data_IF_692222634998
#
_entry.id   IF_692222634998
#
_cell.length_a   1.000
_cell.length_b   1.000
_cell.length_c   1.000
_cell.angle_alpha   90.00
_cell.angle_beta   90.00
_cell.angle_gamma   90.00
#
_symmetry.space_group_name_H-M   'P 1'
#
loop_
_entity.id
_entity.type
_entity.pdbx_description
1 polymer ?
#
# COMPACT_ATOMS: atom_id res chain seq x y z
N UNK A 1 35.76 -22.02 -26.58
CA UNK A 1 36.35 -21.71 -24.95
C UNK A 1 35.59 -19.88 -25.52
N UNK A 2 33.79 -19.47 -25.86
CA UNK A 2 33.45 -18.09 -25.92
C UNK A 2 32.05 -17.90 -25.19
N UNK A 3 31.71 -18.70 -24.22
CA UNK A 3 31.26 -18.56 -23.36
C UNK A 3 31.42 -18.69 -22.00
N UNK A 4 32.66 -19.18 -21.61
CA UNK A 4 33.21 -18.32 -19.89
C UNK A 4 33.75 -17.35 -20.09
N UNK A 5 33.92 -16.35 -21.42
CA UNK A 5 34.01 -15.01 -20.91
C UNK A 5 32.77 -14.02 -21.55
N UNK A 6 31.94 -14.48 -21.00
CA UNK A 6 31.00 -13.49 -20.92
C UNK A 6 31.70 -13.25 -19.32
N UNK A 7 32.41 -12.71 -19.15
CA UNK A 7 32.74 -11.09 -18.28
C UNK A 7 31.06 -10.80 -17.75
N UNK A 8 30.97 -11.03 -16.97
CA UNK A 8 29.70 -9.99 -16.20
C UNK A 8 30.71 -8.63 -16.28
N UNK A 9 29.76 -8.28 -17.78
CA UNK A 9 29.39 -6.59 -17.53
C UNK A 9 28.58 -6.45 -16.41
N UNK A 10 29.17 -6.40 -15.36
CA UNK A 10 28.71 -6.52 -14.23
C UNK A 10 28.27 -4.77 -14.53
N UNK A 11 27.34 -4.54 -15.22
CA UNK A 11 26.21 -2.85 -15.00
C UNK A 11 26.06 -2.39 -13.83
N UNK A 12 27.12 -2.05 -13.19
CA UNK A 12 26.69 -1.71 -11.85
C UNK A 12 25.51 -0.48 -12.15
N UNK A 13 24.71 -1.50 -11.46
CA UNK A 13 23.66 -0.97 -11.04
C UNK A 13 23.49 0.09 -9.99
N UNK A 14 23.90 1.54 -10.59
CA UNK A 14 24.34 2.96 -9.57
C UNK A 14 23.36 2.78 -8.49
N UNK A 15 23.43 3.01 -7.39
CA UNK A 15 23.16 3.21 -6.46
C UNK A 15 21.67 3.57 -7.17
N UNK A 16 20.25 3.47 -6.82
CA UNK A 16 19.16 4.46 -6.86
C UNK A 16 19.71 5.65 -5.57
N UNK A 17 19.44 6.73 -5.57
CA UNK A 17 19.18 7.07 -4.39
C UNK A 17 17.94 6.88 -3.87
N UNK A 18 18.18 6.94 -2.18
CA UNK A 18 16.64 6.55 -1.48
C UNK A 18 16.06 8.21 -2.36
N UNK A 19 14.67 7.75 -2.57
CA UNK A 19 13.89 8.72 -2.98
C UNK A 19 13.37 9.00 -1.73
N UNK A 20 13.11 10.22 -1.38
CA UNK A 20 12.71 10.95 -0.32
C UNK A 20 11.25 10.75 -0.59
N UNK A 21 10.12 10.12 -0.36
CA UNK A 21 8.85 9.75 -0.57
C UNK A 21 7.87 10.46 0.92
N UNK A 22 8.06 11.50 1.40
CA UNK A 22 7.64 12.04 2.69
C UNK A 22 6.10 12.70 1.98
N UNK A 23 4.97 12.03 2.54
CA UNK A 23 3.76 12.46 2.68
C UNK A 23 3.24 13.85 3.75
N UNK A 24 3.45 14.86 3.68
CA UNK A 24 2.62 15.96 4.11
C UNK A 24 1.40 15.93 4.08
N UNK A 25 0.65 15.59 5.18
CA UNK A 25 -0.88 15.71 5.53
C UNK A 25 -1.14 16.70 6.20
N UNK A 26 -2.14 17.95 6.10
CA UNK A 26 -2.29 18.92 7.08
C UNK A 26 -3.09 18.00 7.80
N UNK A 27 -3.91 18.54 9.30
CA UNK A 27 -4.23 18.00 10.00
C UNK A 27 -5.87 17.46 9.74
N UNK A 28 -6.71 17.93 8.89
CA UNK A 28 -7.70 17.80 8.59
C UNK A 28 -7.66 16.73 7.79
N UNK A 29 -6.65 16.60 6.69
CA UNK A 29 -6.38 15.19 5.87
C UNK A 29 -6.23 14.37 7.05
N UNK A 30 -5.32 14.09 7.70
CA UNK A 30 -5.26 12.89 8.44
C UNK A 30 -6.42 12.31 8.96
N UNK A 31 -7.12 13.65 9.91
CA UNK A 31 -8.83 13.44 9.98
C UNK A 31 -9.56 12.60 9.30
N UNK A 32 -9.38 13.21 8.33
CA UNK A 32 -10.15 12.46 6.76
C UNK A 32 -9.92 10.57 6.90
N UNK A 33 -8.59 11.06 6.85
CA UNK A 33 -8.20 9.29 6.27
C UNK A 33 -8.73 8.55 7.35
N UNK A 34 -8.12 9.09 8.73
CA UNK A 34 -8.68 8.14 9.95
C UNK A 34 -10.01 7.55 10.12
N UNK A 35 -11.28 8.37 9.90
CA UNK A 35 -12.60 8.71 9.84
C UNK A 35 -12.92 7.13 8.98
N UNK A 36 -12.76 7.49 7.45
CA UNK A 36 -13.22 7.13 6.71
C UNK A 36 -11.95 5.52 6.55
N UNK A 37 -11.27 5.69 6.22
CA UNK A 37 -10.45 4.32 6.55
C UNK A 37 -9.89 3.67 7.28
N UNK A 38 -10.36 4.20 8.57
CA UNK A 38 -10.13 2.71 9.75
C UNK A 38 -11.49 3.27 10.44
N UNK A 39 -12.12 4.09 10.45
CA UNK A 39 -13.63 4.09 11.51
C UNK A 39 -14.66 3.53 10.57
N UNK A 40 -15.12 4.07 9.14
CA UNK A 40 -16.23 3.76 8.64
C UNK A 40 -16.46 2.80 7.76
N UNK A 41 -14.98 2.21 7.21
CA UNK A 41 -14.73 0.86 6.48
C UNK A 41 -15.54 -0.29 7.40
N UNK A 42 -14.38 0.01 8.40
CA UNK A 42 -15.02 -1.40 9.60
C UNK A 42 -16.77 -1.26 9.79
N UNK A 43 -17.12 -0.33 10.08
CA UNK A 43 -18.56 0.10 10.29
C UNK A 43 -19.40 -0.60 9.76
N UNK A 44 -18.88 -0.34 8.11
CA UNK A 44 -19.89 -0.37 6.93
C UNK A 44 -19.94 -2.10 6.81
N UNK A 45 -18.54 -3.04 7.16
CA UNK A 45 -18.90 -4.71 6.85
C UNK A 45 -19.43 -4.38 8.01
N UNK A 46 -19.16 -4.76 9.01
CA UNK A 46 -20.05 -4.90 10.10
C UNK A 46 -21.42 -5.01 9.48
N UNK A 47 -22.13 -3.64 9.45
CA UNK A 47 -23.56 -3.16 9.20
C UNK A 47 -24.03 -4.18 8.03
N UNK A 48 -23.45 -4.15 6.75
CA UNK A 48 -23.56 -5.35 5.98
C UNK A 48 -23.13 -7.16 6.46
N UNK A 49 -22.20 -7.38 7.51
CA UNK A 49 -22.38 -8.79 8.25
C UNK A 49 -23.79 -8.70 8.93
N UNK A 50 -24.42 -8.25 9.31
CA UNK A 50 -25.87 -7.93 9.85
C UNK A 50 -26.85 -7.78 9.27
N UNK A 51 -26.54 -7.38 8.07
CA UNK A 51 -27.83 -7.32 6.98
C UNK A 51 -27.94 -9.05 6.40
N UNK A 52 -26.82 -9.43 6.05
CA UNK A 52 -26.69 -10.47 5.65
C UNK A 52 -26.99 -11.54 5.94
N UNK A 53 -26.82 -11.32 7.78
CA UNK A 53 -27.09 -12.28 8.35
C UNK A 53 -29.02 -12.42 9.05
N UNK A 54 -29.24 -11.42 9.03
CA UNK A 54 -30.83 -11.02 8.99
C UNK A 54 -31.63 -11.74 7.51
N UNK A 55 -30.94 -11.03 6.50
CA UNK A 55 -31.62 -12.03 5.40
C UNK A 55 -32.04 -13.26 5.25
N UNK A 56 -30.86 -13.95 5.77
CA UNK A 56 -30.13 -15.72 5.72
C UNK A 56 -31.51 -16.00 6.15
N UNK A 57 -31.85 -15.30 7.81
CA UNK A 57 -32.31 -16.14 9.05
C UNK A 57 -33.96 -15.34 8.50
#
# INVERSE_FOLDING_TARGET
>A
LSWLAEEKDLVSIRPKSPEDRRINLTQKQSKIILLFGVILLPIAVLAMAVVVYKRRK
#
